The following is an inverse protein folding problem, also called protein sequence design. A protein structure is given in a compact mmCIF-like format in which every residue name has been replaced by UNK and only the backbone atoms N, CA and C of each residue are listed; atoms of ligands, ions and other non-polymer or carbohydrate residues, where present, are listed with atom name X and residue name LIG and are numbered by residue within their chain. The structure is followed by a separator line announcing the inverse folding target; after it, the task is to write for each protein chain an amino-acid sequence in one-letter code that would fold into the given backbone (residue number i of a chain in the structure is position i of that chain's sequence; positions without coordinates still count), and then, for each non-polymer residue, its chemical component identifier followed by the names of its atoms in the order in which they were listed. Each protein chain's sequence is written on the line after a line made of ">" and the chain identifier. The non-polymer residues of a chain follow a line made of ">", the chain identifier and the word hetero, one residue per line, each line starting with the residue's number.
data_IF_143584886325
#
_entry.id   IF_143584886325
#
_cell.length_a   1.000
_cell.length_b   1.000
_cell.length_c   1.000
_cell.angle_alpha   90.00
_cell.angle_beta   90.00
_cell.angle_gamma   90.00
#
_symmetry.space_group_name_H-M   'P 1'
#
loop_
_entity.id
_entity.type
_entity.pdbx_description
1 polymer ?
#
# COMPACT_ATOMS: atom_id res chain seq x y z
N UNK A 1 -37.85 -2.86 38.65
CA UNK A 1 -36.56 -3.26 38.19
C UNK A 1 -36.49 -4.36 37.58
N UNK A 2 -36.68 -3.68 35.71
CA UNK A 2 -36.80 -4.86 34.83
C UNK A 2 -35.01 -5.06 34.16
N UNK A 3 -35.08 -6.43 34.26
CA UNK A 3 -33.43 -7.06 33.68
C UNK A 3 -33.89 -6.90 32.31
N UNK A 4 -32.72 -5.97 31.91
CA UNK A 4 -32.70 -5.84 30.31
C UNK A 4 -32.24 -7.43 30.01
N UNK A 5 -32.52 -8.37 28.78
CA UNK A 5 -32.58 -9.43 28.61
C UNK A 5 -30.97 -9.13 27.81
N UNK A 6 -30.18 -10.52 27.96
CA UNK A 6 -28.82 -10.14 27.60
C UNK A 6 -28.63 -10.38 26.18
N UNK A 7 -29.17 -9.69 25.42
CA UNK A 7 -29.04 -10.29 23.63
C UNK A 7 -27.99 -9.84 22.84
N UNK A 8 -27.03 -9.04 23.49
CA UNK A 8 -26.01 -8.64 22.69
C UNK A 8 -25.03 -9.53 22.53
N UNK A 9 -24.39 -10.09 23.75
CA UNK A 9 -23.50 -10.84 24.14
C UNK A 9 -23.66 -12.38 23.42
N UNK A 10 -25.22 -12.74 23.13
CA UNK A 10 -25.37 -13.68 22.05
C UNK A 10 -25.33 -13.46 20.64
N UNK A 11 -25.60 -12.13 20.06
CA UNK A 11 -25.32 -11.72 19.11
C UNK A 11 -24.17 -11.80 18.13
N UNK A 12 -22.94 -10.63 19.18
CA UNK A 12 -21.70 -10.29 19.06
C UNK A 12 -21.14 -11.72 18.87
N UNK A 13 -21.12 -12.78 19.87
CA UNK A 13 -20.50 -14.43 19.91
C UNK A 13 -21.01 -14.71 18.34
N UNK A 14 -22.52 -15.10 17.75
CA UNK A 14 -22.65 -15.65 17.08
C UNK A 14 -21.99 -14.81 15.30
N UNK A 15 -21.92 -13.78 15.41
CA UNK A 15 -21.54 -12.71 14.38
C UNK A 15 -19.66 -12.76 14.07
N UNK A 16 -19.24 -13.04 15.51
CA UNK A 16 -17.87 -13.19 15.47
C UNK A 16 -17.38 -14.81 14.82
N UNK A 17 -18.38 -15.71 15.82
CA UNK A 17 -18.02 -17.07 14.92
C UNK A 17 -18.38 -17.12 13.33
N UNK A 18 -19.13 -16.52 12.77
CA UNK A 18 -19.63 -16.39 11.04
C UNK A 18 -18.97 -15.31 10.28
N UNK A 19 -19.17 -14.59 10.87
CA UNK A 19 -17.87 -13.25 9.56
C UNK A 19 -16.61 -13.23 9.50
N UNK A 20 -15.82 -13.92 11.04
CA UNK A 20 -13.97 -14.13 11.05
C UNK A 20 -13.74 -13.87 9.87
N UNK A 21 -14.25 -14.96 8.73
CA UNK A 21 -12.97 -15.30 7.56
C UNK A 21 -13.13 -14.33 6.96
N UNK A 22 -14.44 -13.76 6.46
CA UNK A 22 -14.81 -12.23 5.89
C UNK A 22 -13.93 -10.98 6.43
N UNK A 23 -13.97 -10.90 7.99
CA UNK A 23 -13.14 -9.85 8.92
C UNK A 23 -11.96 -9.72 8.21
N UNK A 24 -11.45 -11.12 8.47
CA UNK A 24 -10.14 -11.15 8.41
C UNK A 24 -9.33 -11.15 6.63
N UNK A 25 -10.07 -11.19 5.66
CA UNK A 25 -9.93 -10.88 4.43
C UNK A 25 -10.05 -9.51 4.30
N UNK A 26 -10.91 -8.87 4.82
CA UNK A 26 -11.24 -7.47 4.42
C UNK A 26 -9.62 -6.73 5.35
N UNK A 27 -9.40 -7.34 6.40
CA UNK A 27 -8.03 -6.42 7.30
C UNK A 27 -6.72 -6.71 6.25
N UNK A 28 -7.05 -8.14 5.72
CA UNK A 28 -5.61 -8.22 4.77
C UNK A 28 -5.56 -7.54 3.55
N UNK A 29 -6.71 -7.17 3.04
CA UNK A 29 -6.77 -6.35 1.72
C UNK A 29 -6.60 -4.76 2.38
N UNK A 30 -6.93 -4.15 3.39
CA UNK A 30 -6.93 -3.01 3.92
C UNK A 30 -5.19 -2.92 4.31
N UNK A 31 -4.94 -3.50 5.30
CA UNK A 31 -3.27 -4.45 4.67
C UNK A 31 -2.03 -3.87 3.89
N UNK A 32 -2.84 -5.02 3.26
CA UNK A 32 -2.36 -4.99 1.45
C UNK A 32 -2.48 -4.02 0.33
N UNK A 33 -2.73 -3.06 1.10
CA UNK A 33 -3.88 -1.58 0.03
C UNK A 33 -2.98 -0.20 1.21
N UNK A 34 -2.30 -0.87 2.31
CA UNK A 34 -1.28 0.79 3.51
C UNK A 34 -0.11 0.36 1.98
N UNK A 35 0.26 -1.13 1.61
CA UNK A 35 1.30 -0.74 0.85
C UNK A 35 2.00 0.43 -0.36
N UNK A 36 0.92 -0.10 -1.12
CA UNK A 36 0.84 1.35 -1.81
C UNK A 36 0.61 2.71 -1.52
N UNK A 37 -0.20 2.90 -0.47
CA UNK A 37 -0.26 3.87 0.36
C UNK A 37 0.91 4.79 0.42
N UNK A 38 2.02 3.73 1.32
CA UNK A 38 3.47 4.22 2.21
C UNK A 38 4.36 4.61 0.80
N UNK A 39 4.34 3.51 -0.30
CA UNK A 39 4.96 3.83 -1.33
C UNK A 39 4.51 5.48 -2.23
N UNK A 40 3.41 5.47 -2.23
CA UNK A 40 2.86 6.54 -2.89
C UNK A 40 3.48 7.58 -1.81
N UNK A 41 3.34 8.11 -0.39
CA UNK A 41 3.66 9.47 0.29
C UNK A 41 5.04 10.16 -0.04
N UNK A 42 6.36 8.97 -0.34
CA UNK A 42 7.27 9.93 -0.51
C UNK A 42 7.32 10.32 -2.17
N UNK A 43 7.06 9.70 -2.89
CA UNK A 43 7.21 9.74 -4.41
C UNK A 43 6.90 11.70 -4.62
N UNK A 44 5.72 12.03 -4.38
CA UNK A 44 5.78 13.06 -4.97
C UNK A 44 7.33 14.52 -4.42
N UNK A 45 7.28 14.03 -3.00
CA UNK A 45 8.92 14.77 -2.55
C UNK A 45 10.12 14.70 -3.15
N UNK A 46 10.38 12.89 -4.14
CA UNK A 46 11.34 12.97 -4.60
C UNK A 46 11.35 13.24 -5.90
N UNK A 47 10.28 13.06 -6.91
CA UNK A 47 9.75 14.05 -7.68
C UNK A 47 10.18 15.50 -7.99
N UNK A 48 9.58 15.79 -6.63
CA UNK A 48 9.58 17.72 -6.85
C UNK A 48 11.66 18.40 -6.38
N UNK A 49 12.09 17.35 -5.32
CA UNK A 49 13.18 17.76 -4.77
C UNK A 49 14.15 17.38 -4.88
N UNK A 50 14.44 15.93 -6.00
CA UNK A 50 15.08 15.66 -6.88
C UNK A 50 15.53 15.61 -8.35
N UNK A 51 14.90 15.33 -9.60
CA UNK A 51 14.67 14.87 -10.60
C UNK A 51 14.52 16.61 -11.48
N UNK A 52 13.55 17.22 -10.55
CA UNK A 52 12.95 17.93 -11.68
C UNK A 52 14.03 19.46 -11.37
N UNK A 53 14.32 19.87 -10.28
CA UNK A 53 14.85 20.94 -9.64
C UNK A 53 16.24 20.39 -10.10
N UNK A 54 16.85 19.61 -10.22
CA UNK A 54 18.19 18.74 -10.74
C UNK A 54 18.98 18.62 -9.55
N UNK A 55 18.57 18.05 -8.66
CA UNK A 55 19.13 17.95 -7.51
C UNK A 55 19.58 16.28 -7.87
N UNK A 56 20.84 16.08 -7.37
CA UNK A 56 21.79 14.87 -7.66
C UNK A 56 22.00 14.77 -9.41
N UNK A 57 21.45 15.51 -10.29
CA UNK A 57 21.89 15.13 -11.80
C UNK A 57 22.87 16.12 -12.27
N UNK A 58 23.35 16.84 -11.37
CA UNK A 58 24.35 18.42 -11.85
C UNK A 58 25.46 18.23 -12.62
N UNK A 59 26.07 17.16 -12.41
CA UNK A 59 27.03 16.51 -13.82
C UNK A 59 26.52 15.75 -15.13
N UNK A 60 27.30 16.24 -16.59
CA UNK A 60 26.30 15.14 -17.26
C UNK A 60 26.88 13.38 -17.28
N UNK A 61 25.60 12.74 -17.47
CA UNK A 61 25.76 11.41 -17.19
C UNK A 61 25.62 11.13 -15.37
N UNK A 62 25.23 11.85 -14.49
CA UNK A 62 24.66 11.95 -13.38
C UNK A 62 23.80 10.87 -13.28
N UNK A 63 23.34 9.80 -12.14
CA UNK A 63 22.34 9.07 -12.18
C UNK A 63 22.18 8.57 -10.65
N UNK A 64 21.22 7.96 -10.76
CA UNK A 64 20.42 8.08 -9.11
C UNK A 64 19.95 6.95 -9.03
N UNK A 65 19.91 6.29 -7.84
CA UNK A 65 18.93 4.79 -7.70
C UNK A 65 17.91 5.20 -7.66
N UNK A 66 17.24 4.53 -8.68
CA UNK A 66 15.44 3.98 -8.61
C UNK A 66 15.26 3.22 -7.97
N UNK A 67 13.95 3.35 -7.37
CA UNK A 67 13.05 1.79 -6.54
C UNK A 67 14.11 1.65 -5.35
N UNK A 68 15.37 2.48 -4.41
CA UNK A 68 15.84 2.24 -3.73
C UNK A 68 14.46 1.62 -2.30
N UNK A 69 14.56 0.01 -1.72
CA UNK A 69 14.03 0.18 -0.74
C UNK A 69 14.75 -0.14 0.63
N UNK A 70 14.59 0.78 1.64
CA UNK A 70 14.92 0.77 2.83
C UNK A 70 13.96 0.36 3.93
N UNK A 71 13.74 -0.76 4.59
CA UNK A 71 12.97 -1.14 5.65
C UNK A 71 13.99 -0.91 6.93
N UNK A 72 13.62 0.49 7.36
CA UNK A 72 14.02 0.55 9.02
C UNK A 72 13.18 -0.40 10.15
N UNK A 73 14.23 -1.17 10.63
CA UNK A 73 13.80 -2.15 11.34
C UNK A 73 13.53 -1.59 13.09
N UNK A 74 12.77 -1.10 13.88
CA UNK A 74 12.83 -0.96 15.17
C UNK A 74 14.36 -1.69 15.73
N UNK A 75 14.81 -1.36 16.57
CA UNK A 75 15.75 -1.86 16.91
C UNK A 75 16.98 -2.66 16.25
N UNK A 76 17.16 -3.19 15.24
CA UNK A 76 18.38 -3.62 14.25
C UNK A 76 19.01 -2.71 12.96
N UNK A 77 18.04 -1.39 13.16
CA UNK A 77 18.73 -0.46 12.15
C UNK A 77 17.81 -0.58 10.71
N UNK A 78 18.41 0.20 9.68
CA UNK A 78 17.80 0.03 8.54
C UNK A 78 18.28 -1.05 7.56
N UNK A 79 17.66 -1.77 6.91
CA UNK A 79 17.84 -2.84 6.24
C UNK A 79 17.71 -2.75 4.70
N UNK A 80 18.97 -2.41 3.55
CA UNK A 80 18.42 -2.29 2.38
C UNK A 80 17.68 -3.61 1.65
N UNK A 81 16.51 -3.34 1.43
CA UNK A 81 15.84 -4.66 0.66
C UNK A 81 16.54 -4.80 -0.93
N UNK A 82 16.55 -3.66 -1.70
CA UNK A 82 16.51 -3.45 -2.72
C UNK A 82 17.79 -2.21 -3.13
N UNK A 83 18.59 -2.39 -3.04
CA UNK A 83 19.97 -1.27 -3.59
C UNK A 83 19.31 -0.53 -4.61
N UNK A 84 18.38 -0.50 -5.68
CA UNK A 84 17.92 0.61 -6.72
C UNK A 84 18.56 -0.22 -7.59
N UNK A 85 18.02 0.61 -8.80
CA UNK A 85 19.21 0.51 -10.12
C UNK A 85 19.21 2.07 -10.62
N UNK A 86 20.74 1.90 -10.89
CA UNK A 86 21.38 4.23 -11.17
C UNK A 86 20.81 3.92 -12.34
N UNK A 87 19.41 5.04 -12.67
CA UNK A 87 19.61 5.51 -13.49
C UNK A 87 19.36 7.20 -14.06
N UNK A 88 19.69 7.63 -15.37
CA UNK A 88 19.67 9.34 -15.50
C UNK A 88 18.16 9.68 -15.56
N UNK A 89 18.24 11.21 -15.08
CA UNK A 89 16.86 12.30 -15.55
C UNK A 89 15.70 11.70 -15.82
N UNK A 90 15.75 11.29 -17.00
CA UNK A 90 14.97 11.55 -17.97
C UNK A 90 13.85 9.80 -17.52
N UNK A 91 14.75 9.03 -17.21
CA UNK A 91 14.38 7.53 -16.75
C UNK A 91 13.90 7.84 -15.66
N UNK A 92 14.36 8.39 -14.37
CA UNK A 92 13.93 8.80 -13.16
C UNK A 92 12.45 9.28 -13.15
N UNK A 93 12.62 10.44 -14.30
CA UNK A 93 11.14 11.22 -13.88
C UNK A 93 9.55 10.12 -15.20
N UNK A 94 10.31 9.51 -15.82
CA UNK A 94 9.00 8.16 -16.53
C UNK A 94 8.82 7.51 -15.35
N UNK A 95 9.68 6.97 -15.06
CA UNK A 95 9.64 6.06 -13.53
C UNK A 95 9.32 5.82 -12.64
N UNK A 96 9.17 7.42 -11.89
CA UNK A 96 8.40 7.69 -10.71
C UNK A 96 6.65 8.28 -11.68
N UNK A 97 6.55 8.62 -12.55
CA UNK A 97 5.39 8.99 -13.22
C UNK A 97 4.35 7.82 -13.48
N UNK A 98 5.42 6.82 -13.98
CA UNK A 98 4.58 5.29 -14.17
C UNK A 98 4.26 4.93 -12.86
N UNK A 99 4.86 4.99 -11.98
CA UNK A 99 4.68 4.26 -10.59
C UNK A 99 3.23 4.92 -9.78
N UNK A 100 3.48 6.39 -9.81
CA UNK A 100 2.34 6.94 -9.37
C UNK A 100 1.07 6.69 -9.93
N UNK A 101 1.40 6.92 -11.43
CA UNK A 101 0.25 6.56 -12.38
C UNK A 101 -0.47 5.47 -12.33
N UNK A 102 0.55 4.02 -11.90
CA UNK A 102 0.31 2.59 -11.75
C UNK A 102 -0.62 2.22 -10.48
N UNK A 103 -0.51 2.81 -9.30
CA UNK A 103 -0.98 2.63 -8.45
C UNK A 103 -2.51 2.24 -8.28
N UNK A 104 -3.24 3.19 -8.56
CA UNK A 104 -5.02 3.33 -8.22
C UNK A 104 -5.21 2.13 -9.64
N UNK A 105 -4.45 1.73 -10.36
CA UNK A 105 -5.05 0.56 -11.08
C UNK A 105 -5.49 -0.94 -10.50
N UNK A 106 -3.76 -1.01 -9.88
CA UNK A 106 -3.69 -2.11 -8.81
C UNK A 106 -4.55 -2.31 -7.39
N UNK A 107 -4.77 -0.95 -7.11
CA UNK A 107 -5.79 -0.39 -6.05
C UNK A 107 -7.11 -1.01 -6.74
N UNK A 108 -7.68 -0.44 -7.60
CA UNK A 108 -8.97 -0.85 -8.92
C UNK A 108 -9.07 -2.02 -8.51
N UNK A 109 -8.13 -2.89 -8.99
CA UNK A 109 -8.13 -4.41 -8.96
C UNK A 109 -8.57 -5.01 -8.19
N UNK A 110 -7.94 -4.78 -7.03
CA UNK A 110 -8.11 -5.40 -5.56
C UNK A 110 -9.53 -5.12 -5.23
N UNK A 111 -10.23 -4.25 -5.40
CA UNK A 111 -11.60 -3.96 -4.93
C UNK A 111 -12.32 -4.37 -6.27
N UNK A 112 -12.25 -4.32 -7.02
CA UNK A 112 -12.83 -5.41 -8.02
C UNK A 112 -13.12 -6.88 -7.44
N UNK A 113 -11.95 -7.37 -6.83
CA UNK A 113 -11.90 -9.01 -6.70
C UNK A 113 -12.86 -9.11 -5.20
N UNK A 114 -12.65 -7.76 -4.27
CA UNK A 114 -13.66 -7.90 -2.81
C UNK A 114 -14.92 -7.74 -3.61
N UNK A 115 -15.09 -7.01 -4.93
CA UNK A 115 -16.74 -6.79 -4.70
C UNK A 115 -17.34 -8.11 -5.62
N UNK A 116 -16.54 -8.88 -6.47
CA UNK A 116 -16.68 -10.40 -6.62
C UNK A 116 -16.92 -11.16 -5.68
N UNK A 117 -16.17 -10.95 -4.88
CA UNK A 117 -16.06 -11.97 -3.61
C UNK A 117 -17.08 -12.02 -2.43
N UNK A 118 -17.64 -10.75 -2.60
CA UNK A 118 -18.77 -9.97 -2.09
C UNK A 118 -20.28 -10.74 -2.24
N UNK A 119 -20.31 -10.37 -4.25
CA UNK A 119 -21.68 -10.95 -4.87
C UNK A 119 -21.37 -12.66 -4.57
N UNK A 120 -20.38 -13.03 -4.69
CA UNK A 120 -20.43 -14.47 -4.27
C UNK A 120 -21.14 -14.91 -2.83
N UNK A 121 -20.68 -13.79 -2.07
CA UNK A 121 -20.26 -14.64 -0.01
C UNK A 121 -22.23 -14.24 -0.06
N UNK A 122 -22.68 -13.66 -0.89
CA UNK A 122 -24.14 -12.83 -0.76
C UNK A 122 -25.31 -13.68 -1.44
N UNK A 123 -25.25 -15.09 -1.04
CA UNK A 123 -26.62 -15.85 -1.51
C UNK A 123 -26.93 -16.67 -0.09
N UNK A 124 -28.22 -16.46 0.77
CA UNK A 124 -29.05 -16.34 -0.04
C UNK A 124 -29.51 -14.94 -1.05
#
# INVERSE_FOLDING_TARGET
>A
MTMVPSMDQRLLRYIWTHTRPQQFWLLAVVLVSMVPYFLAFDLPRQIINGPIQGGGFEVAGATQPFMRVVVPLPFLGSTVLFPGIDVGRSSMLLGLSLIVSGQPMASGLKFHGIRASMSAAGQP
#
